data_IF_171561565865
#
_entry.id   IF_171561565865
#
_cell.length_a   1.000
_cell.length_b   1.000
_cell.length_c   1.000
_cell.angle_alpha   90.00
_cell.angle_beta   90.00
_cell.angle_gamma   90.00
#
_symmetry.space_group_name_H-M   'P 1'
#
loop_
_entity.id
_entity.type
_entity.pdbx_description
1 polymer ?
#
# COMPACT_ATOMS: atom_id res chain seq x y z
N UNK A 1 23.63 35.02 13.49
CA UNK A 1 23.24 33.42 13.48
C UNK A 1 21.87 33.26 13.64
N UNK A 2 21.34 33.00 13.11
CA UNK A 2 19.65 32.15 13.00
C UNK A 2 19.66 32.19 11.41
N UNK A 3 19.79 30.68 10.97
CA UNK A 3 18.37 30.11 9.75
C UNK A 3 17.77 28.78 10.43
N UNK A 4 16.97 29.10 11.58
CA UNK A 4 16.18 28.53 12.45
C UNK A 4 15.43 27.10 10.91
N UNK A 5 15.89 25.94 10.98
CA UNK A 5 14.86 24.75 10.63
C UNK A 5 13.42 25.25 9.84
N UNK A 6 13.91 24.85 8.13
CA UNK A 6 12.35 25.10 7.25
C UNK A 6 12.04 23.59 8.04
N UNK A 7 10.80 23.83 7.89
CA UNK A 7 10.24 22.49 7.68
C UNK A 7 10.43 21.61 6.77
N UNK A 8 10.38 20.34 6.57
CA UNK A 8 10.09 19.49 5.85
C UNK A 8 10.18 19.64 3.95
N UNK A 9 11.50 18.92 3.30
CA UNK A 9 11.50 19.34 1.81
C UNK A 9 10.09 19.15 1.48
N UNK A 10 10.24 20.37 0.38
CA UNK A 10 9.32 20.45 -0.48
C UNK A 10 9.13 19.29 -2.04
N UNK A 11 8.29 17.83 -1.31
CA UNK A 11 8.52 16.88 -2.58
C UNK A 11 7.94 17.45 -3.91
N UNK A 12 8.14 18.00 -4.70
CA UNK A 12 8.30 18.02 -6.22
C UNK A 12 8.02 16.48 -6.76
N UNK A 13 6.87 16.43 -7.26
CA UNK A 13 6.17 15.35 -7.90
C UNK A 13 6.96 14.01 -8.61
N UNK A 14 6.99 13.07 -7.54
CA UNK A 14 7.10 11.74 -7.70
C UNK A 14 6.66 11.26 -6.82
N UNK A 15 5.72 10.28 -7.53
CA UNK A 15 5.01 8.90 -6.68
C UNK A 15 6.50 7.63 -6.28
N UNK A 16 6.50 8.32 -5.12
CA UNK A 16 7.27 7.36 -4.93
C UNK A 16 7.19 5.64 -4.71
N UNK A 17 7.61 4.76 -4.84
CA UNK A 17 6.75 2.91 -4.82
C UNK A 17 8.31 2.40 -4.08
N UNK A 18 9.10 3.22 -3.59
CA UNK A 18 10.18 2.61 -2.60
C UNK A 18 10.51 3.34 -1.14
N UNK A 19 11.48 2.38 -0.57
CA UNK A 19 11.17 2.50 0.80
C UNK A 19 11.62 4.50 1.12
N UNK A 20 10.70 5.07 1.59
CA UNK A 20 11.06 6.60 1.95
C UNK A 20 12.50 6.25 2.97
N UNK A 21 12.97 6.95 2.86
CA UNK A 21 14.59 7.54 4.33
C UNK A 21 13.71 8.77 4.25
N UNK A 22 14.10 8.62 6.03
CA UNK A 22 14.39 10.52 6.50
C UNK A 22 15.54 11.07 6.28
N UNK A 23 15.43 11.78 6.88
CA UNK A 23 17.00 12.68 6.55
C UNK A 23 18.26 12.39 6.86
N UNK A 24 17.68 11.31 7.89
CA UNK A 24 19.46 10.82 8.22
C UNK A 24 19.50 9.62 7.28
N UNK A 25 18.98 8.70 6.41
CA UNK A 25 18.99 7.92 5.45
C UNK A 25 18.58 6.72 6.48
N UNK A 26 17.56 6.91 7.15
CA UNK A 26 17.04 5.44 7.72
C UNK A 26 15.52 5.20 6.91
N UNK A 27 15.25 4.17 6.78
CA UNK A 27 14.21 3.88 6.26
C UNK A 27 12.67 4.27 7.06
N UNK A 28 12.28 4.97 6.71
CA UNK A 28 11.01 5.43 7.88
C UNK A 28 9.92 5.22 6.26
N UNK A 29 9.56 4.10 5.89
CA UNK A 29 8.29 3.85 5.61
C UNK A 29 8.45 3.95 3.82
N UNK A 30 8.80 3.63 3.13
CA UNK A 30 7.68 3.34 1.99
C UNK A 30 7.79 1.87 2.03
N UNK A 31 6.66 1.01 2.18
CA UNK A 31 5.67 0.23 2.04
C UNK A 31 4.90 -0.20 0.53
N UNK A 32 4.44 -1.16 0.28
CA UNK A 32 3.41 -1.53 -1.01
C UNK A 32 2.53 -0.90 -0.63
N UNK A 33 1.67 0.15 -0.35
CA UNK A 33 0.25 0.30 -0.01
C UNK A 33 -0.70 -0.21 -0.82
N UNK A 34 -1.67 -1.60 -0.29
CA UNK A 34 -2.33 -2.05 -0.70
C UNK A 34 -3.85 -1.19 -1.09
N UNK A 35 -4.80 -1.07 -1.79
CA UNK A 35 -6.09 -0.67 -2.02
C UNK A 35 -6.51 -1.55 -0.56
N UNK A 36 -7.28 -1.08 0.03
CA UNK A 36 -8.13 -1.22 1.66
C UNK A 36 -9.48 -1.15 0.98
N UNK A 37 -10.12 -2.41 0.69
CA UNK A 37 -11.57 -2.35 0.40
C UNK A 37 -12.55 -3.14 0.99
N UNK A 38 -13.65 -3.46 1.31
CA UNK A 38 -14.90 -4.52 2.13
C UNK A 38 -14.97 -5.71 1.04
N UNK A 39 -14.89 -6.22 1.66
CA UNK A 39 -15.24 -8.03 1.35
C UNK A 39 -16.57 -7.33 0.18
N UNK A 40 -17.54 -6.60 0.35
CA UNK A 40 -19.01 -6.47 -0.65
C UNK A 40 -18.37 -5.80 -1.95
N UNK A 41 -17.19 -4.74 -2.01
CA UNK A 41 -16.50 -3.90 -2.82
C UNK A 41 -15.79 -4.69 -3.33
N UNK A 42 -15.09 -5.86 -2.93
CA UNK A 42 -13.93 -6.72 -3.96
C UNK A 42 -14.63 -7.77 -4.66
N UNK A 43 -15.89 -8.34 -3.77
CA UNK A 43 -17.03 -8.74 -4.82
C UNK A 43 -17.54 -8.62 -5.94
N UNK A 44 -17.69 -6.76 -6.24
CA UNK A 44 -18.20 -6.24 -7.20
C UNK A 44 -17.29 -5.71 -8.07
N UNK A 45 -15.90 -5.88 -8.20
CA UNK A 45 -15.10 -6.06 -9.01
C UNK A 45 -15.39 -6.85 -10.11
N UNK A 46 -16.01 -6.32 -11.48
CA UNK A 46 -16.80 -7.34 -12.42
C UNK A 46 -15.36 -8.29 -13.36
N UNK A 47 -14.57 -7.80 -13.57
CA UNK A 47 -13.50 -8.29 -13.99
C UNK A 47 -12.25 -8.48 -13.24
N UNK A 48 -11.65 -9.10 -12.23
CA UNK A 48 -10.44 -8.67 -11.66
C UNK A 48 -9.29 -9.68 -12.22
N UNK A 49 -8.30 -9.07 -12.29
CA UNK A 49 -6.85 -9.64 -13.46
C UNK A 49 -6.00 -10.49 -12.49
N UNK A 50 -5.83 -11.73 -12.70
CA UNK A 50 -5.23 -12.63 -11.90
C UNK A 50 -3.91 -11.72 -11.06
N UNK A 51 -3.57 -12.39 -9.80
CA UNK A 51 -2.18 -11.63 -9.29
C UNK A 51 -2.88 -9.99 -8.40
N UNK A 52 -3.63 -9.35 -8.78
CA UNK A 52 -4.36 -8.45 -7.95
C UNK A 52 -4.26 -8.73 -6.76
N UNK A 53 -3.88 -7.72 -5.77
CA UNK A 53 -3.56 -7.75 -4.40
C UNK A 53 -4.57 -6.77 -4.14
N UNK A 54 -4.85 -6.70 -2.58
CA UNK A 54 -5.67 -6.19 -2.01
C UNK A 54 -6.27 -6.55 -0.71
N UNK A 55 -6.13 -5.38 0.16
CA UNK A 55 -6.11 -5.27 1.77
C UNK A 55 -8.03 -5.57 2.01
N UNK A 56 -8.39 -6.69 2.54
CA UNK A 56 -9.81 -6.89 3.06
C UNK A 56 -10.33 -6.09 4.21
N UNK A 57 -10.75 -5.22 3.94
CA UNK A 57 -11.21 -4.48 5.70
C UNK A 57 -12.31 -5.12 6.43
N UNK A 58 -13.22 -5.98 6.03
CA UNK A 58 -13.87 -6.60 6.44
C UNK A 58 -12.98 -7.77 7.65
N UNK A 59 -12.03 -8.65 6.62
CA UNK A 59 -11.76 -9.65 7.47
C UNK A 59 -10.19 -9.45 7.91
N UNK A 60 -10.14 -8.03 7.66
CA UNK A 60 -8.89 -7.59 8.15
C UNK A 60 -7.25 -8.40 7.61
N UNK A 61 -7.75 -8.97 6.27
CA UNK A 61 -6.62 -9.90 5.86
C UNK A 61 -6.03 -9.73 4.23
N UNK A 62 -4.87 -9.41 3.52
CA UNK A 62 -4.74 -9.09 2.46
C UNK A 62 -5.83 -10.62 1.75
N UNK A 63 -5.88 -10.30 0.66
CA UNK A 63 -5.89 -10.97 -0.75
C UNK A 63 -5.61 -10.83 -1.80
N UNK A 64 -5.43 -12.08 -2.05
CA UNK A 64 -4.46 -12.30 -3.86
C UNK A 64 -6.10 -12.68 -4.75
N UNK A 65 -6.10 -12.13 -5.97
CA UNK A 65 -6.51 -13.08 -6.67
C UNK A 65 -6.10 -13.74 -7.40
N UNK A 66 -6.23 -15.05 -7.34
CA UNK A 66 -5.65 -16.41 -8.05
C UNK A 66 -7.12 -17.03 -8.85
N UNK A 67 -6.48 -17.00 -10.32
CA UNK A 67 -7.69 -17.54 -11.48
C UNK A 67 -8.93 -16.71 -11.01
N UNK A 68 -9.53 -17.66 -10.78
CA UNK A 68 -11.39 -17.45 -10.36
C UNK A 68 -11.49 -17.04 -8.78
N UNK A 69 -10.90 -17.09 -8.26
CA UNK A 69 -11.25 -16.94 -7.03
C UNK A 69 -10.25 -16.18 -6.29
N UNK A 70 -10.79 -15.45 -5.27
CA UNK A 70 -10.11 -14.52 -3.99
C UNK A 70 -9.36 -14.88 -2.83
N UNK A 71 -8.50 -15.18 -2.69
CA UNK A 71 -7.58 -16.20 -1.41
C UNK A 71 -6.96 -15.38 -0.41
N UNK A 72 -7.31 -15.31 1.08
CA UNK A 72 -6.58 -15.28 2.21
C UNK A 72 -5.49 -15.42 2.02
N UNK A 73 -4.40 -14.41 2.27
CA UNK A 73 -3.08 -14.68 3.17
C UNK A 73 -2.73 -15.13 4.07
N UNK A 74 -2.33 -16.04 4.70
CA UNK A 74 -2.58 -16.80 6.04
C UNK A 74 -0.59 -17.19 6.18
N UNK A 75 -0.74 -16.98 7.43
CA UNK A 75 0.54 -18.07 7.59
C UNK A 75 0.34 -19.58 7.50
N UNK A 76 1.56 -20.56 6.87
CA UNK A 76 1.74 -21.36 6.90
C UNK A 76 1.41 -22.43 8.51
#
# INVERSE_FOLDING_TARGET
MALNNAPDSTWTGELVLAPQTDNDGNVIGGGLVLPAITTTERDAIASPRSGTLIYNSTTNKANLRVAAAWEAITSA
#
